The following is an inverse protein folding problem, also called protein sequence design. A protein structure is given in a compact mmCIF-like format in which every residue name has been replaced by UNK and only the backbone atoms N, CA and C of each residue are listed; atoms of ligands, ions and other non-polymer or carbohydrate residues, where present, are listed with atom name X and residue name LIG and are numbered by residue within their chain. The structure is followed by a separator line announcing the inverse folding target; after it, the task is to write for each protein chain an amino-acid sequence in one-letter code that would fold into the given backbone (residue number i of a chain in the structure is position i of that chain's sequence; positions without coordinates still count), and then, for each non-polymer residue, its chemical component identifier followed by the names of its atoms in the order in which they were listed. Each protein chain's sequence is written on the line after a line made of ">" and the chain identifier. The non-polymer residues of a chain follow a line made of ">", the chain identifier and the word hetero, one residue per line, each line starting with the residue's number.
data_IF_357942893880
#
_entry.id   IF_357942893880
#
_cell.length_a   1.000
_cell.length_b   1.000
_cell.length_c   1.000
_cell.angle_alpha   90.00
_cell.angle_beta   90.00
_cell.angle_gamma   90.00
#
_symmetry.space_group_name_H-M   'P 1'
#
loop_
_entity.id
_entity.type
_entity.pdbx_description
1 polymer ?
#
# COMPACT_ATOMS: atom_id res chain seq x y z
N UNK A 1 -15.22 25.00 11.19
CA UNK A 1 -15.31 26.07 9.75
C UNK A 1 -15.77 25.12 8.26
N UNK A 2 -16.92 25.91 7.81
CA UNK A 2 -17.36 25.05 6.44
C UNK A 2 -16.59 25.32 5.60
N UNK A 3 -15.83 24.11 4.95
CA UNK A 3 -15.17 24.18 3.87
C UNK A 3 -16.20 25.10 2.22
N UNK A 4 -16.42 26.06 2.48
CA UNK A 4 -16.81 27.09 1.32
C UNK A 4 -15.47 27.56 0.62
N UNK A 5 -15.38 26.62 -0.46
CA UNK A 5 -13.99 27.36 -1.35
C UNK A 5 -13.31 26.74 -2.35
N UNK A 6 -14.00 25.55 -2.61
CA UNK A 6 -13.47 24.67 -4.04
C UNK A 6 -14.04 25.43 -5.11
N UNK A 7 -13.70 25.89 -6.17
CA UNK A 7 -14.49 25.77 -7.55
C UNK A 7 -14.99 24.52 -8.02
N UNK A 8 -16.31 24.27 -8.37
CA UNK A 8 -16.35 23.10 -8.77
C UNK A 8 -15.89 22.75 -10.09
N UNK A 9 -14.99 22.08 -10.34
CA UNK A 9 -14.09 21.49 -11.54
C UNK A 9 -15.03 20.22 -11.97
N UNK A 10 -15.63 20.98 -13.24
CA UNK A 10 -15.92 20.00 -14.18
C UNK A 10 -15.37 19.93 -14.95
N UNK A 11 -13.90 18.83 -15.03
CA UNK A 11 -12.99 18.57 -15.88
C UNK A 11 -11.80 18.21 -15.40
N UNK A 12 -11.22 17.95 -14.40
CA UNK A 12 -10.51 17.35 -13.92
C UNK A 12 -10.10 16.02 -14.58
N UNK A 13 -8.79 15.62 -14.74
CA UNK A 13 -9.03 13.61 -15.08
C UNK A 13 -8.90 13.41 -13.69
N UNK A 14 -9.74 12.25 -14.11
CA UNK A 14 -9.98 11.29 -13.20
C UNK A 14 -8.75 10.40 -12.87
N UNK A 15 -7.75 10.20 -13.47
CA UNK A 15 -6.66 10.14 -13.65
C UNK A 15 -5.88 10.23 -11.97
N UNK A 16 -5.49 9.09 -11.35
CA UNK A 16 -4.68 9.44 -10.11
C UNK A 16 -3.95 9.97 -10.09
N UNK A 17 -3.30 10.71 -8.99
CA UNK A 17 -2.10 11.80 -8.89
C UNK A 17 -1.34 11.09 -8.05
N UNK A 18 -0.17 11.32 -8.99
CA UNK A 18 1.44 10.62 -8.08
C UNK A 18 2.17 11.77 -7.31
N UNK A 19 2.44 11.28 -5.97
CA UNK A 19 3.40 11.91 -5.23
C UNK A 19 4.69 10.83 -4.40
N UNK A 20 5.65 11.50 -4.62
CA UNK A 20 6.79 11.18 -4.57
C UNK A 20 7.09 11.68 -3.23
N UNK A 21 8.05 10.23 -2.62
CA UNK A 21 8.45 10.07 -1.71
C UNK A 21 9.58 9.90 -1.27
N UNK A 22 10.62 10.06 -0.96
CA UNK A 22 11.90 9.63 -0.02
C UNK A 22 13.31 9.95 -0.01
N UNK A 23 14.80 10.46 0.39
CA UNK A 23 15.64 10.40 1.19
C UNK A 23 16.66 10.21 0.62
N UNK A 24 18.16 10.56 1.44
CA UNK A 24 19.01 10.34 0.39
C UNK A 24 19.51 9.12 -0.06
N UNK A 25 18.50 8.13 0.64
CA UNK A 25 19.35 6.74 0.73
C UNK A 25 18.15 6.32 -0.94
N UNK A 26 16.93 6.80 -0.92
CA UNK A 26 16.40 6.21 -2.11
C UNK A 26 15.08 7.11 -2.30
N UNK A 27 14.43 7.55 -4.29
CA UNK A 27 13.82 8.06 -3.96
C UNK A 27 12.45 6.92 -4.73
N UNK A 28 11.45 7.54 -4.40
CA UNK A 28 10.22 6.50 -5.13
C UNK A 28 8.66 7.53 -5.15
N UNK A 29 7.69 6.98 -4.64
CA UNK A 29 6.47 7.41 -4.98
C UNK A 29 5.03 6.70 -5.09
N UNK A 30 3.82 7.00 -4.81
CA UNK A 30 2.39 6.79 -4.81
C UNK A 30 1.64 7.53 -5.24
N UNK A 31 0.92 6.86 -5.73
CA UNK A 31 -0.69 6.96 -6.92
C UNK A 31 -1.64 7.18 -5.50
N UNK A 32 -2.76 7.66 -5.84
CA UNK A 32 -4.08 8.14 -5.05
C UNK A 32 -4.86 7.30 -5.69
N UNK A 33 -4.84 6.16 -6.22
CA UNK A 33 -5.38 4.70 -5.58
C UNK A 33 -4.88 4.02 -5.26
N UNK A 34 -3.23 4.08 -4.59
CA UNK A 34 -2.87 3.38 -3.59
C UNK A 34 -1.74 2.40 -4.21
N UNK A 35 -1.29 2.80 -5.54
CA UNK A 35 -0.36 1.75 -6.75
C UNK A 35 0.74 2.46 -6.00
N UNK A 36 1.77 1.78 -5.26
CA UNK A 36 2.75 2.24 -5.17
C UNK A 36 4.21 1.79 -5.81
N UNK A 37 5.01 2.88 -6.17
CA UNK A 37 6.64 3.07 -7.26
C UNK A 37 5.89 2.91 -8.51
N UNK A 38 4.94 2.35 -9.29
CA UNK A 38 4.47 2.65 -10.25
C UNK A 38 5.22 3.44 -11.28
N UNK A 39 6.13 3.54 -12.35
CA UNK A 39 6.84 4.40 -12.57
C UNK A 39 6.29 5.43 -13.38
N UNK A 40 5.92 6.60 -13.58
CA UNK A 40 5.03 7.75 -13.88
C UNK A 40 4.50 8.09 -15.11
N UNK A 41 6.47 7.43 -16.31
CA UNK A 41 6.10 7.19 -17.53
C UNK A 41 5.13 6.16 -18.30
N UNK A 42 5.81 4.70 -17.32
CA UNK A 42 5.07 3.75 -17.79
C UNK A 42 3.41 4.09 -17.23
N UNK A 43 2.85 4.70 -16.42
CA UNK A 43 1.31 5.52 -16.60
C UNK A 43 0.80 6.45 -17.24
N UNK A 44 1.79 6.81 -18.62
CA UNK A 44 1.38 7.90 -19.34
C UNK A 44 1.63 9.30 -18.77
N UNK A 45 2.00 9.31 -17.77
CA UNK A 45 2.72 10.75 -17.39
C UNK A 45 3.71 11.13 -17.41
N UNK A 46 4.18 12.88 -17.53
CA UNK A 46 5.10 12.97 -18.15
C UNK A 46 6.41 13.48 -16.88
N UNK A 47 5.95 12.75 -15.65
CA UNK A 47 6.85 12.82 -14.24
C UNK A 47 8.36 11.88 -14.94
N UNK A 48 8.88 12.34 -14.28
CA UNK A 48 10.29 11.34 -13.74
C UNK A 48 10.24 10.37 -12.95
N UNK A 49 10.73 8.92 -13.17
CA UNK A 49 10.73 8.39 -12.21
C UNK A 49 11.05 6.98 -12.52
N UNK A 50 11.89 6.28 -12.01
CA UNK A 50 12.06 4.44 -12.38
C UNK A 50 11.08 3.33 -11.43
N UNK A 51 10.92 3.51 -10.31
CA UNK A 51 9.96 2.73 -9.52
C UNK A 51 10.46 3.06 -8.03
N UNK A 52 11.06 1.68 -7.32
CA UNK A 52 11.84 2.45 -5.84
C UNK A 52 13.25 2.11 -6.06
N UNK A 53 13.48 3.79 -6.63
CA UNK A 53 15.20 4.14 -7.07
C UNK A 53 16.03 3.60 -5.88
N UNK A 54 17.14 2.93 -5.85
CA UNK A 54 18.23 2.72 -5.02
C UNK A 54 19.59 2.83 -5.62
N UNK A 55 20.55 3.44 -5.22
CA UNK A 55 20.78 4.69 -4.66
C UNK A 55 19.73 5.88 -4.73
N UNK A 56 19.03 6.68 -4.30
CA UNK A 56 18.05 7.59 -4.22
C UNK A 56 18.64 8.61 -6.10
N UNK A 57 19.56 8.64 -6.57
CA UNK A 57 20.20 9.15 -7.94
C UNK A 57 20.36 7.76 -9.03
N UNK A 58 19.90 6.57 -8.66
CA UNK A 58 19.80 6.05 -9.42
C UNK A 58 19.18 6.05 -10.64
N UNK A 59 19.24 5.61 -12.06
CA UNK A 59 18.68 5.65 -13.11
C UNK A 59 17.77 4.07 -13.29
N UNK A 60 17.66 3.56 -12.26
CA UNK A 60 16.92 2.36 -12.22
C UNK A 60 16.74 1.87 -10.95
N UNK A 61 15.60 1.37 -10.84
CA UNK A 61 14.61 0.69 -9.92
C UNK A 61 15.74 -0.73 -8.97
N UNK A 62 14.66 -1.03 -7.95
CA UNK A 62 15.16 -2.25 -7.09
C UNK A 62 13.73 -2.89 -7.57
N UNK A 63 12.26 -2.14 -7.33
CA UNK A 63 11.21 -2.77 -7.75
C UNK A 63 10.52 -1.41 -8.78
N UNK A 64 9.66 -1.93 -9.70
CA UNK A 64 8.84 -1.40 -10.88
C UNK A 64 7.35 -1.04 -10.11
N UNK A 65 6.96 -1.52 -9.06
CA UNK A 65 5.54 -1.93 -8.68
C UNK A 65 5.29 -2.48 -7.44
N UNK A 66 4.32 -2.21 -6.37
CA UNK A 66 3.74 -2.73 -5.49
C UNK A 66 2.65 -2.11 -5.12
N UNK A 67 1.71 -3.19 -4.60
CA UNK A 67 0.36 -2.65 -4.88
C UNK A 67 -0.62 -4.06 -3.70
N UNK A 68 -1.81 -3.59 -3.05
CA UNK A 68 -2.71 -4.30 -2.14
C UNK A 68 -3.49 -5.23 -3.24
N UNK A 69 -3.29 -6.50 -2.71
CA UNK A 69 -4.60 -7.60 -3.06
C UNK A 69 -5.44 -7.96 -2.10
N UNK A 70 -6.38 -7.79 -2.24
CA UNK A 70 -7.42 -8.18 -1.42
C UNK A 70 -8.40 -9.13 -1.71
N UNK A 71 -9.09 -9.91 -1.61
CA UNK A 71 -10.49 -11.18 -2.03
C UNK A 71 -10.72 -11.12 -0.32
N UNK A 72 -11.90 -11.64 -0.79
CA UNK A 72 -12.75 -12.89 -0.10
C UNK A 72 -14.37 -12.92 -0.29
N UNK A 73 -15.37 -13.62 0.75
CA UNK A 73 -16.33 -14.25 0.25
C UNK A 73 -17.71 -13.92 1.00
N UNK A 74 -18.65 -13.83 -0.11
CA UNK A 74 -19.87 -13.15 0.73
C UNK A 74 -20.60 -14.07 1.34
N UNK A 75 -21.96 -13.86 1.68
CA UNK A 75 -22.90 -14.72 2.28
C UNK A 75 -22.75 -16.10 1.62
N UNK A 76 -23.52 -15.31 0.32
CA UNK A 76 -23.78 -16.37 -1.24
C UNK A 76 -22.59 -17.65 -1.42
N UNK A 77 -21.14 -16.94 -1.32
CA UNK A 77 -19.94 -17.49 -1.49
C UNK A 77 -19.45 -17.09 -2.76
N UNK A 78 -19.97 -15.82 -3.01
CA UNK A 78 -19.26 -15.19 -4.48
C UNK A 78 -18.31 -14.38 -4.43
N UNK A 79 -17.50 -15.08 -4.70
CA UNK A 79 -15.89 -13.81 -5.08
C UNK A 79 -15.76 -12.71 -4.93
N UNK A 80 -15.31 -11.78 -3.95
CA UNK A 80 -15.03 -10.11 -4.23
C UNK A 80 -13.83 -9.88 -3.77
N UNK A 81 -13.24 -9.56 -5.08
CA UNK A 81 -11.85 -9.25 -5.21
C UNK A 81 -10.92 -7.61 -6.10
N UNK A 82 -10.13 -7.26 -5.67
CA UNK A 82 -9.59 -5.89 -6.01
C UNK A 82 -8.22 -5.90 -5.97
N UNK A 83 -7.09 -5.74 -7.04
CA UNK A 83 -6.11 -5.89 -6.49
C UNK A 83 -5.13 -4.49 -7.35
N UNK A 84 -3.91 -4.89 -7.07
CA UNK A 84 -3.19 -3.79 -8.24
C UNK A 84 -1.68 -4.57 -8.34
N UNK A 85 -1.42 -4.68 -10.08
CA UNK A 85 -0.07 -5.14 -10.42
C UNK A 85 0.35 -4.82 -12.00
N UNK A 86 1.05 -4.83 -11.98
CA UNK A 86 2.25 -4.53 -13.41
C UNK A 86 0.64 -4.42 -14.51
N UNK A 87 -0.40 -5.03 -14.89
CA UNK A 87 -1.29 -5.33 -15.84
C UNK A 87 -2.43 -3.72 -15.59
N UNK A 88 -2.28 -3.35 -14.44
CA UNK A 88 -2.92 -1.74 -13.78
C UNK A 88 -1.76 -0.66 -14.63
N UNK A 89 -2.41 -0.32 -15.55
CA UNK A 89 -1.27 0.70 -16.72
C UNK A 89 -2.57 2.16 -16.70
N UNK A 90 -2.23 3.09 -17.47
CA UNK A 90 -3.15 3.64 -18.13
C UNK A 90 -4.15 3.28 -19.27
N UNK A 91 -5.47 2.99 -19.21
CA UNK A 91 -6.23 2.84 -20.42
C UNK A 91 -6.95 1.08 -19.96
N UNK A 92 -5.94 0.16 -19.05
CA UNK A 92 -6.69 -0.45 -18.65
C UNK A 92 -7.95 -0.75 -17.63
N UNK A 93 -8.13 -1.67 -17.36
CA UNK A 93 -9.28 -1.89 -16.21
C UNK A 93 -8.46 -1.13 -14.78
N UNK A 94 -9.02 -0.78 -13.65
CA UNK A 94 -8.49 -0.53 -12.28
C UNK A 94 -9.67 -0.97 -11.27
N UNK A 95 -8.86 -1.63 -10.46
CA UNK A 95 -9.44 -1.68 -8.96
C UNK A 95 -9.84 -0.99 -7.94
N UNK A 96 -8.94 0.28 -7.95
CA UNK A 96 -8.53 1.02 -6.86
C UNK A 96 -8.95 2.68 -7.71
N UNK A 97 -9.69 3.41 -6.61
CA UNK A 97 -10.45 5.00 -7.33
C UNK A 97 -9.88 6.01 -5.66
N UNK A 98 -9.35 7.07 -6.23
CA UNK A 98 -8.93 7.71 -4.95
C UNK A 98 -10.22 8.32 -4.45
N UNK A 99 -10.52 8.89 -3.06
CA UNK A 99 -11.37 9.17 -2.59
C UNK A 99 -12.23 8.38 -1.55
N UNK A 100 -13.11 8.19 -0.19
CA UNK A 100 -13.69 7.89 0.87
C UNK A 100 -14.89 7.17 -0.13
N UNK A 101 -15.34 6.26 0.80
CA UNK A 101 -16.87 5.44 0.77
C UNK A 101 -17.69 6.11 1.38
N UNK A 102 -19.15 6.47 0.78
CA UNK A 102 -20.20 6.21 1.95
C UNK A 102 -20.68 4.86 2.68
N UNK A 103 -20.23 5.17 4.24
CA UNK A 103 -20.85 4.24 4.96
C UNK A 103 -22.08 3.28 4.74
N UNK A 104 -22.20 2.23 4.66
CA UNK A 104 -22.97 1.06 4.12
C UNK A 104 -23.36 1.03 2.65
N UNK A 105 -23.61 1.92 2.21
CA UNK A 105 -23.87 2.01 0.47
C UNK A 105 -22.19 1.43 -0.27
N UNK A 106 -21.16 1.88 0.42
CA UNK A 106 -20.60 1.35 -0.14
C UNK A 106 -19.73 2.36 -1.74
N UNK A 107 -20.71 3.45 -1.56
CA UNK A 107 -20.96 4.19 -2.82
C UNK A 107 -19.62 5.95 -2.65
N UNK A 108 -19.22 6.29 -4.02
CA UNK A 108 -18.65 7.53 -4.14
C UNK A 108 -18.90 8.00 -5.70
N UNK A 109 -18.78 9.17 -5.07
CA UNK A 109 -19.03 10.11 -7.23
C UNK A 109 -17.17 10.62 -7.46
N UNK A 110 -17.83 11.03 -8.99
CA UNK A 110 -16.71 11.98 -9.69
C UNK A 110 -15.96 13.11 -8.74
N UNK A 111 -17.18 13.88 -7.83
CA UNK A 111 -16.84 15.07 -7.05
C UNK A 111 -16.04 14.83 -6.40
N UNK A 112 -16.39 13.92 -5.38
CA UNK A 112 -15.83 13.14 -4.22
C UNK A 112 -14.33 12.72 -4.74
N UNK A 113 -14.29 11.98 -5.54
CA UNK A 113 -12.97 11.19 -6.13
C UNK A 113 -11.80 12.48 -6.56
N UNK A 114 -12.34 12.99 -7.22
CA UNK A 114 -11.52 14.46 -7.67
C UNK A 114 -10.99 15.19 -6.37
N UNK A 115 -11.73 15.45 -5.35
CA UNK A 115 -11.47 16.14 -4.34
C UNK A 115 -9.94 15.40 -3.61
N UNK A 116 -10.89 14.03 -3.51
CA UNK A 116 -9.39 13.36 -2.73
C UNK A 116 -8.57 12.78 -3.76
N UNK A 117 -8.34 12.75 -4.92
CA UNK A 117 -7.32 12.47 -6.03
C UNK A 117 -5.81 13.62 -5.51
N UNK A 118 -5.58 13.04 -4.70
CA UNK A 118 -4.13 13.68 -4.01
C UNK A 118 -3.85 13.03 -2.47
N UNK A 119 -2.42 14.06 -2.21
CA UNK A 119 -1.70 13.10 -1.17
C UNK A 119 -1.72 14.15 0.10
N UNK A 120 -1.80 14.42 1.33
CA UNK A 120 -1.50 15.49 2.23
C UNK A 120 0.06 14.88 2.47
N UNK A 121 1.03 15.82 2.61
CA UNK A 121 2.34 15.91 3.08
C UNK A 121 2.76 16.52 3.77
N UNK A 122 3.16 15.70 5.32
CA UNK A 122 3.75 16.45 6.25
C UNK A 122 5.34 16.56 6.48
N UNK A 123 5.94 17.31 6.57
CA UNK A 123 7.49 17.22 7.31
C UNK A 123 7.39 17.47 9.28
N UNK A 124 8.61 16.88 9.73
CA UNK A 124 8.70 16.83 10.73
C UNK A 124 9.01 18.04 10.86
N UNK A 125 9.53 18.78 10.44
CA UNK A 125 9.85 19.98 10.34
C UNK A 125 9.00 21.33 10.23
N UNK A 126 7.97 20.93 9.94
CA UNK A 126 6.44 21.74 9.90
C UNK A 126 5.96 21.55 10.95
N UNK A 127 5.71 20.21 11.51
CA UNK A 127 4.96 20.31 12.98
C UNK A 127 5.95 20.04 14.02
N UNK A 128 6.79 20.39 14.08
CA UNK A 128 7.60 20.84 15.08
C UNK A 128 7.39 22.55 15.57
N UNK A 129 7.58 23.50 13.89
CA UNK A 129 7.55 24.73 13.91
C UNK A 129 5.77 25.32 14.36
N UNK A 130 5.09 24.46 13.84
CA UNK A 130 3.32 24.64 14.58
C UNK A 130 3.53 24.11 15.97
N UNK A 131 4.01 23.23 16.63
CA UNK A 131 4.22 23.01 17.66
C UNK A 131 4.99 23.95 18.89
N UNK A 132 6.26 24.38 18.58
CA UNK A 132 6.51 25.34 18.93
C UNK A 132 6.11 26.82 19.16
N UNK A 133 5.03 27.04 18.48
CA UNK A 133 3.82 28.67 17.82
C UNK A 133 2.97 28.33 19.16
N UNK A 134 2.63 27.12 18.62
CA UNK A 134 1.24 26.64 19.96
C UNK A 134 2.01 26.62 21.46
N UNK A 135 3.27 26.00 21.81
CA UNK A 135 3.80 25.97 22.99
C UNK A 135 4.14 26.79 23.59
N UNK A 136 4.37 28.49 22.79
CA UNK A 136 4.58 29.26 23.41
C UNK A 136 3.55 30.19 24.53
N UNK A 137 2.60 30.24 24.00
CA UNK A 137 1.18 30.92 24.87
C UNK A 137 0.14 30.43 24.10
N UNK A 138 0.01 29.16 23.85
CA UNK A 138 -1.16 28.77 23.65
C UNK A 138 -2.16 29.33 22.18
N UNK A 139 -1.37 29.85 21.35
CA UNK A 139 -1.92 30.68 20.54
C UNK A 139 -1.10 30.33 18.95
N UNK A 140 -1.99 30.51 17.77
CA UNK A 140 -1.20 30.22 16.77
C UNK A 140 -1.23 31.71 15.94
N UNK A 141 0.20 31.95 15.77
CA UNK A 141 0.55 33.31 15.48
C UNK A 141 -0.11 33.72 13.79
N UNK A 142 0.76 32.87 13.15
CA UNK A 142 1.04 32.67 11.81
C UNK A 142 0.03 31.55 11.26
N UNK A 143 -1.09 31.19 11.46
CA UNK A 143 -1.15 30.27 10.89
C UNK A 143 -1.03 29.38 9.07
N UNK A 144 -1.24 30.60 8.55
CA UNK A 144 -0.54 30.84 7.03
C UNK A 144 0.73 30.11 6.67
N UNK A 145 1.43 29.83 7.80
CA UNK A 145 2.94 29.61 7.96
C UNK A 145 3.32 27.67 8.08
N UNK A 146 1.69 27.37 8.58
CA UNK A 146 1.55 25.61 8.59
C UNK A 146 0.34 25.20 7.47
N UNK A 147 0.52 24.95 6.26
CA UNK A 147 -0.53 24.83 5.68
C UNK A 147 -0.71 23.57 5.39
N UNK A 148 0.16 22.83 5.94
CA UNK A 148 -0.14 21.10 5.75
C UNK A 148 -0.99 20.65 7.38
N UNK A 149 -0.72 21.65 8.50
CA UNK A 149 -1.18 21.37 9.78
C UNK A 149 -2.69 22.09 9.47
N UNK A 150 -3.04 23.09 8.85
CA UNK A 150 -4.21 23.67 8.87
C UNK A 150 -5.32 23.09 7.70
N UNK A 151 -4.38 22.46 6.71
CA UNK A 151 -5.54 21.61 5.30
C UNK A 151 -5.52 20.17 5.79
N UNK A 152 -5.34 19.61 7.13
CA UNK A 152 -5.13 18.06 7.34
C UNK A 152 -6.18 17.95 7.04
N UNK A 153 -6.64 16.44 6.46
CA UNK A 153 -8.01 16.15 6.38
C UNK A 153 -8.52 14.73 7.36
N UNK A 154 -8.32 15.56 8.27
CA UNK A 154 -8.95 14.69 9.71
C UNK A 154 -10.35 14.75 9.57
N UNK A 155 -11.09 14.93 8.69
CA UNK A 155 -12.32 14.66 8.38
C UNK A 155 -12.45 15.84 7.54
N UNK A 156 -13.42 15.01 6.45
CA UNK A 156 -14.07 15.82 4.96
C UNK A 156 -14.92 15.06 4.76
N UNK A 157 -15.53 15.13 3.45
CA UNK A 157 -17.71 15.04 3.41
C UNK A 157 -16.96 13.66 2.39
N UNK A 158 -18.10 12.87 2.55
CA UNK A 158 -18.53 11.54 1.35
C UNK A 158 -19.26 12.13 0.23
N UNK A 159 -19.35 11.25 -0.28
CA UNK A 159 -20.12 11.24 -2.05
C UNK A 159 -21.99 11.76 -1.55
N UNK A 160 -22.26 11.31 -0.19
CA UNK A 160 -23.68 12.01 0.46
C UNK A 160 -23.45 13.44 0.90
N UNK A 161 -22.05 13.69 0.89
CA UNK A 161 -22.32 15.37 1.68
C UNK A 161 -21.88 15.32 3.49
N UNK A 162 -21.89 13.84 3.88
CA UNK A 162 -21.77 13.79 5.20
C UNK A 162 -20.25 13.51 5.80
N UNK A 163 -19.96 14.77 6.46
CA UNK A 163 -18.64 14.71 6.88
C UNK A 163 -18.20 13.46 7.80
N UNK A 164 -16.75 13.09 7.52
CA UNK A 164 -16.73 11.94 8.03
C UNK A 164 -15.20 12.04 8.40
N UNK A 165 -15.20 10.76 9.37
CA UNK A 165 -13.50 10.98 9.86
C UNK A 165 -12.59 9.82 9.29
N UNK A 166 -11.36 10.65 8.97
CA UNK A 166 -10.31 10.29 7.49
C UNK A 166 -9.15 10.04 8.55
N UNK A 167 -7.90 11.09 7.94
CA UNK A 167 -6.98 11.23 8.49
C UNK A 167 -6.66 11.25 10.12
N UNK A 168 -5.38 10.51 10.62
CA UNK A 168 -5.09 10.72 11.86
C UNK A 168 -4.76 11.75 12.40
N UNK A 169 -5.46 12.23 13.71
CA UNK A 169 -4.88 13.53 14.45
C UNK A 169 -4.52 13.32 16.13
N UNK A 170 -4.02 14.56 16.33
CA UNK A 170 -3.69 13.96 17.97
C UNK A 170 -4.84 15.66 18.43
N UNK A 171 -5.85 15.05 19.21
CA UNK A 171 -6.53 16.50 19.91
C UNK A 171 -6.19 16.52 21.09
N UNK A 172 -5.58 17.87 20.94
CA UNK A 172 -5.20 18.96 22.31
C UNK A 172 -6.15 19.21 22.95
N UNK A 173 -7.11 19.54 22.54
CA UNK A 173 -8.06 19.96 23.60
C UNK A 173 -9.29 19.49 24.07
N UNK A 174 -9.31 18.13 24.08
CA UNK A 174 -10.17 16.74 24.22
C UNK A 174 -11.81 17.11 23.62
N UNK A 175 -11.57 17.29 22.37
CA UNK A 175 -13.12 17.90 21.94
C UNK A 175 -13.05 16.51 20.55
N UNK A 176 -13.48 15.30 20.62
CA UNK A 176 -13.35 14.12 19.90
C UNK A 176 -14.20 14.42 18.49
N UNK A 177 -13.89 14.37 17.68
CA UNK A 177 -14.76 14.57 16.48
C UNK A 177 -15.04 15.85 16.21
N UNK A 178 -13.82 16.75 16.37
CA UNK A 178 -13.13 17.79 15.83
C UNK A 178 -11.92 17.91 15.70
N UNK A 179 -11.93 18.85 14.70
CA UNK A 179 -10.19 19.20 14.06
C UNK A 179 -10.11 20.81 14.04
N UNK A 180 -9.29 20.98 15.21
CA UNK A 180 -9.41 22.55 15.02
C UNK A 180 -7.44 23.49 15.59
N UNK A 181 -7.17 23.25 14.36
CA UNK A 181 -5.19 23.89 14.47
C UNK A 181 -5.26 24.98 15.20
N UNK A 182 -6.23 25.72 15.27
CA UNK A 182 -6.06 26.96 16.55
C UNK A 182 -6.36 26.78 17.80
N UNK A 183 -6.60 24.88 18.36
CA UNK A 183 -6.47 25.10 19.38
C UNK A 183 -5.58 23.90 19.65
N UNK A 184 -4.42 23.95 18.57
CA UNK A 184 -3.66 23.24 19.17
C UNK A 184 -3.15 21.70 18.32
N UNK A 185 -4.61 21.41 17.66
CA UNK A 185 -4.51 19.95 17.14
C UNK A 185 -3.90 19.91 15.75
N UNK A 186 -3.43 18.58 15.36
CA UNK A 186 -2.48 18.23 14.16
C UNK A 186 -2.08 16.92 13.98
N UNK A 187 -1.65 16.55 12.40
CA UNK A 187 -1.65 15.52 12.47
C UNK A 187 -0.89 14.54 12.90
N UNK A 188 -1.13 13.19 13.19
CA UNK A 188 -0.75 12.43 13.87
C UNK A 188 0.52 11.78 13.01
N UNK A 189 1.83 12.06 13.29
CA UNK A 189 3.30 12.61 12.70
C UNK A 189 3.28 10.81 13.02
N UNK A 190 4.03 10.16 11.98
CA UNK A 190 5.08 9.00 11.92
C UNK A 190 6.22 9.42 10.87
N UNK A 191 7.66 9.02 11.30
CA UNK A 191 8.66 9.35 10.73
C UNK A 191 9.20 10.83 10.90
N UNK A 192 10.03 11.06 9.64
CA UNK A 192 10.31 12.41 9.03
C UNK A 192 9.58 13.08 8.33
N UNK A 193 9.06 12.48 7.25
CA UNK A 193 7.83 12.88 6.72
C UNK A 193 7.01 11.55 6.45
N UNK A 194 5.94 12.46 6.10
CA UNK A 194 5.19 11.02 5.74
C UNK A 194 3.84 12.18 4.69
N UNK A 195 3.28 10.72 3.92
CA UNK A 195 2.08 11.33 2.84
C UNK A 195 1.32 10.31 3.24
N UNK A 196 -0.28 11.03 3.54
CA UNK A 196 -1.07 10.48 3.39
C UNK A 196 -2.37 10.32 2.52
N UNK A 197 -3.10 9.22 1.93
CA UNK A 197 -4.26 9.22 1.35
C UNK A 197 -5.05 8.23 1.38
N UNK A 198 -6.06 8.37 0.49
CA UNK A 198 -7.35 7.75 0.49
C UNK A 198 -7.83 7.18 -0.49
N UNK A 199 -8.16 5.62 -0.94
CA UNK A 199 -8.30 5.36 -2.16
C UNK A 199 -9.54 4.40 -1.85
N UNK A 200 -10.20 3.72 -3.20
CA UNK A 200 -11.59 2.63 -2.67
C UNK A 200 -11.82 1.86 -3.88
N UNK A 201 -12.30 0.89 -3.64
CA UNK A 201 -12.67 -0.23 -4.76
C UNK A 201 -13.86 0.02 -5.76
N UNK A 202 -14.87 0.95 -5.61
CA UNK A 202 -15.97 1.24 -6.14
C UNK A 202 -16.15 2.12 -7.16
N UNK A 203 -15.54 3.15 -7.19
CA UNK A 203 -15.49 4.61 -7.71
C UNK A 203 -15.89 4.77 -8.88
N UNK A 204 -14.99 3.44 -10.01
CA UNK A 204 -14.73 3.62 -11.48
C UNK A 204 -15.64 4.09 -12.10
N UNK A 205 -16.62 3.17 -11.56
CA UNK A 205 -18.24 2.72 -12.92
C UNK A 205 -17.32 2.08 -13.98
N UNK A 206 -15.96 2.26 -14.57
CA UNK A 206 -15.31 1.35 -15.44
C UNK A 206 -15.14 -0.69 -15.42
N UNK A 207 -14.44 -0.92 -16.46
CA UNK A 207 -14.15 -1.63 -16.17
C UNK A 207 -13.26 -2.55 -15.12
N UNK A 208 -13.58 -3.26 -14.50
CA UNK A 208 -12.57 -3.70 -13.20
C UNK A 208 -11.37 -4.32 -13.69
N UNK A 209 -9.95 -4.24 -13.28
CA UNK A 209 -8.67 -5.01 -13.73
C UNK A 209 -9.15 -6.78 -13.68
N UNK A 210 -9.72 -7.21 -12.53
CA UNK A 210 -9.84 -8.24 -12.09
C UNK A 210 -11.35 -8.88 -12.01
N UNK A 211 -12.43 -8.03 -13.14
CA UNK A 211 -13.63 -8.61 -13.68
C UNK A 211 -13.91 -9.04 -12.31
N UNK A 212 -13.87 -9.29 -11.21
CA UNK A 212 -14.43 -9.15 -9.93
C UNK A 212 -15.42 -8.42 -9.66
N UNK A 213 -16.28 -8.67 -8.66
CA UNK A 213 -16.90 -7.24 -8.03
C UNK A 213 -16.16 -7.13 -7.13
N UNK A 214 -16.49 -5.64 -6.46
CA UNK A 214 -16.05 -4.79 -5.83
C UNK A 214 -15.96 -5.44 -4.38
N UNK A 215 -15.12 -4.68 -3.38
CA UNK A 215 -15.63 -5.46 -1.38
C UNK A 215 -16.34 -4.17 -1.23
N UNK A 216 -16.27 -3.16 -1.34
CA UNK A 216 -16.82 -1.96 -0.78
C UNK A 216 -15.81 -1.80 -0.24
N UNK A 217 -14.37 -1.44 -0.08
CA UNK A 217 -13.72 -1.02 0.85
C UNK A 217 -12.84 -0.01 0.54
N UNK A 218 -12.90 0.81 1.53
CA UNK A 218 -12.05 2.03 1.59
C UNK A 218 -10.57 1.71 2.42
N UNK A 219 -9.37 2.51 1.52
CA UNK A 219 -8.33 2.17 2.13
C UNK A 219 -7.42 3.11 2.53
N UNK A 220 -7.60 3.45 3.56
CA UNK A 220 -6.57 5.01 3.92
C UNK A 220 -4.88 4.47 4.25
N UNK A 221 -4.17 5.09 3.70
CA UNK A 221 -2.85 4.71 3.43
C UNK A 221 -2.00 5.80 3.85
N UNK A 222 -0.70 5.44 4.64
CA UNK A 222 0.14 6.74 5.41
C UNK A 222 1.38 5.86 5.15
N UNK A 223 2.17 6.14 3.89
CA UNK A 223 3.64 6.55 3.62
C UNK A 223 4.66 7.01 4.38
N UNK A 224 5.32 6.78 5.24
CA UNK A 224 6.62 7.44 5.92
C UNK A 224 8.01 7.21 5.98
N UNK A 225 9.11 7.86 5.72
CA UNK A 225 10.27 7.49 5.63
C UNK A 225 10.50 8.25 6.68
N UNK A 226 11.87 7.42 7.20
CA UNK A 226 12.91 8.08 8.60
C UNK A 226 14.38 8.39 7.66
N UNK A 227 14.74 9.78 8.35
CA UNK A 227 15.80 9.98 8.11
C UNK A 227 16.37 10.00 9.29
N UNK A 228 17.76 8.91 9.59
CA UNK A 228 18.36 8.55 11.02
C UNK A 228 19.64 8.32 10.33
N UNK A 229 20.55 9.26 10.70
CA UNK A 229 21.85 9.00 9.79
C UNK A 229 22.81 7.48 10.41
N UNK A 230 22.80 6.51 9.50
CA UNK A 230 23.71 5.18 9.38
C UNK A 230 22.73 4.13 10.09
N UNK A 231 21.25 4.26 9.95
CA UNK A 231 20.48 2.97 10.24
C UNK A 231 19.92 2.24 8.74
N UNK A 232 19.88 1.24 8.59
CA UNK A 232 18.96 0.48 7.91
C UNK A 232 17.68 0.72 7.66
N UNK A 233 16.89 1.29 8.74
CA UNK A 233 16.04 2.15 8.96
C UNK A 233 15.82 3.61 7.85
N UNK A 234 16.33 4.39 7.32
CA UNK A 234 16.78 5.64 6.42
C UNK A 234 16.96 4.65 4.97
N UNK A 235 16.66 3.29 4.68
CA UNK A 235 16.53 2.98 3.16
C UNK A 235 15.18 2.16 2.88
N UNK A 236 14.22 2.28 4.26
CA UNK A 236 13.18 1.77 4.04
C UNK A 236 11.82 2.97 3.97
N UNK A 237 11.39 2.11 3.60
CA UNK A 237 9.72 2.76 2.95
C UNK A 237 8.71 2.40 4.09
N UNK A 238 8.01 2.69 4.84
CA UNK A 238 7.00 2.22 5.71
C UNK A 238 5.38 2.19 5.05
N UNK A 239 5.11 1.45 5.12
CA UNK A 239 3.48 1.46 4.54
C UNK A 239 2.15 1.02 5.26
N UNK A 240 1.61 1.89 5.82
CA UNK A 240 0.18 1.82 7.31
C UNK A 240 -0.97 1.74 5.97
N UNK A 241 -1.43 0.59 6.46
CA UNK A 241 -2.70 0.27 5.59
C UNK A 241 -4.12 0.67 6.71
N UNK A 242 -4.87 0.82 6.69
CA UNK A 242 -6.12 1.24 7.51
C UNK A 242 -7.23 0.76 6.49
N UNK A 243 -7.79 -0.52 6.61
CA UNK A 243 -8.82 -1.29 5.36
C UNK A 243 -10.10 -1.06 6.37
N UNK A 244 -11.19 -0.49 5.69
CA UNK A 244 -12.46 -0.15 6.11
C UNK A 244 -13.49 -0.96 5.50
N UNK A 245 -14.15 -1.94 5.90
CA UNK A 245 -15.28 -2.24 4.80
C UNK A 245 -16.57 -1.56 5.20
N UNK A 246 -16.63 -0.39 4.28
CA UNK A 246 -17.90 0.56 4.35
C UNK A 246 -19.19 -0.13 3.32
N UNK A 247 -18.75 -1.77 2.95
CA UNK A 247 -20.32 -1.96 2.73
C UNK A 247 -21.01 -2.43 3.61
N UNK A 248 -22.55 -2.75 3.49
CA UNK A 248 -23.06 -3.50 4.44
C UNK A 248 -22.97 -5.24 4.50
N UNK A 249 -22.26 -5.47 3.70
CA UNK A 249 -22.15 -7.25 3.67
C UNK A 249 -21.01 -7.56 4.67
N UNK A 250 -20.69 -8.46 5.08
CA UNK A 250 -19.60 -9.17 5.98
C UNK A 250 -19.19 -9.94 4.89
N UNK A 251 -17.88 -9.75 4.82
CA UNK A 251 -16.77 -10.84 3.97
C UNK A 251 -16.43 -11.73 4.72
N UNK A 252 -16.29 -12.90 4.74
CA UNK A 252 -15.72 -14.39 4.81
C UNK A 252 -14.61 -14.48 4.32
N UNK A 253 -13.54 -15.04 4.67
CA UNK A 253 -12.32 -15.60 4.40
C UNK A 253 -11.56 -14.65 3.61
N UNK A 254 -11.42 -13.82 4.19
CA UNK A 254 -10.39 -12.71 3.64
C UNK A 254 -8.86 -12.63 3.65
N UNK A 255 -8.81 -12.51 2.84
CA UNK A 255 -7.01 -12.48 2.33
C UNK A 255 -6.31 -11.45 1.77
N UNK A 256 -5.29 -10.90 2.27
CA UNK A 256 -4.45 -9.67 2.38
C UNK A 256 -3.64 -10.00 1.45
N UNK A 257 -3.24 -9.29 0.65
CA UNK A 257 -1.50 -9.31 -0.44
C UNK A 257 -0.51 -8.70 -0.18
N UNK A 258 0.53 -8.48 -0.08
CA UNK A 258 1.27 -6.81 -0.89
C UNK A 258 1.73 -8.33 -2.18
N UNK A 259 1.26 -7.54 -3.09
CA UNK A 259 2.25 -8.05 -4.32
C UNK A 259 3.25 -6.70 -4.77
N UNK A 260 4.18 -7.14 -4.96
CA UNK A 260 5.87 -7.04 -5.78
C UNK A 260 6.18 -7.22 -7.03
N UNK A 261 6.91 -6.14 -7.77
CA UNK A 261 7.68 -6.33 -9.12
C UNK A 261 8.99 -6.58 -8.75
N UNK A 262 10.10 -7.09 -8.26
CA UNK A 262 11.14 -6.96 -8.30
C UNK A 262 11.79 -6.86 -9.14
N UNK A 263 13.04 -5.80 -9.71
CA UNK A 263 13.20 -5.49 -10.82
C UNK A 263 14.76 -4.83 -10.39
N UNK A 264 16.15 -5.37 -10.17
CA UNK A 264 17.10 -4.78 -9.45
C UNK A 264 18.15 -4.89 -10.83
N UNK A 265 17.81 -3.83 -11.53
CA UNK A 265 18.72 -3.72 -12.34
C UNK A 265 18.53 -4.18 -13.97
N UNK A 266 18.65 -5.83 -14.25
CA UNK A 266 18.43 -6.32 -15.07
C UNK A 266 17.32 -7.79 -14.99
N UNK A 267 16.04 -7.55 -14.71
CA UNK A 267 14.85 -8.10 -14.43
C UNK A 267 15.13 -9.89 -14.53
N UNK A 268 15.79 -10.42 -15.68
CA UNK A 268 16.18 -11.60 -16.35
C UNK A 268 17.20 -12.51 -15.28
N UNK A 269 17.59 -12.05 -14.00
CA UNK A 269 18.62 -12.33 -13.03
C UNK A 269 18.09 -11.96 -12.09
N UNK A 270 16.75 -11.98 -11.44
CA UNK A 270 16.26 -11.45 -10.15
C UNK A 270 15.89 -12.63 -9.46
N UNK A 271 15.97 -13.18 -8.50
CA UNK A 271 15.06 -14.18 -7.99
C UNK A 271 14.27 -13.91 -6.39
N UNK A 272 13.58 -14.34 -5.64
CA UNK A 272 12.78 -14.06 -4.80
C UNK A 272 12.68 -15.41 -3.83
N UNK A 273 12.62 -14.82 -2.22
CA UNK A 273 12.63 -15.77 -1.33
C UNK A 273 11.82 -15.60 -0.72
N UNK A 274 11.42 -15.88 0.23
CA UNK A 274 10.88 -15.26 2.08
C UNK A 274 11.79 -16.50 3.51
N UNK A 275 12.05 -15.37 4.06
CA UNK A 275 12.19 -15.70 5.61
C UNK A 275 10.71 -15.93 6.35
N UNK A 276 10.41 -16.66 6.59
CA UNK A 276 8.79 -17.24 7.59
C UNK A 276 9.45 -16.79 8.60
N UNK A 277 10.63 -16.70 9.20
CA UNK A 277 10.74 -16.20 10.61
C UNK A 277 10.61 -14.27 10.92
N UNK A 278 11.02 -14.01 9.86
CA UNK A 278 11.26 -12.82 9.60
C UNK A 278 9.86 -11.95 9.36
N UNK A 279 8.91 -12.67 8.57
CA UNK A 279 7.11 -12.52 7.90
C UNK A 279 8.49 -11.35 6.52
N UNK A 280 8.86 -11.93 6.24
CA UNK A 280 9.81 -10.94 5.11
C UNK A 280 10.23 -11.73 4.15
N UNK A 281 9.65 -11.17 2.47
CA UNK A 281 9.86 -11.30 1.60
C UNK A 281 10.99 -10.74 1.12
N UNK A 282 12.25 -11.38 0.54
CA UNK A 282 13.28 -10.55 -0.10
C UNK A 282 13.78 -10.87 -1.62
N UNK A 283 13.98 -10.29 -2.43
CA UNK A 283 14.75 -10.22 -3.69
C UNK A 283 16.16 -9.85 -3.82
N UNK A 284 16.98 -10.26 -4.53
CA UNK A 284 18.56 -10.60 -4.95
C UNK A 284 18.94 -10.87 -6.43
N UNK A 285 19.97 -10.06 -6.91
CA UNK A 285 20.55 -10.32 -8.09
C UNK A 285 21.34 -11.94 -8.15
N UNK A 286 21.22 -13.41 -8.75
CA UNK A 286 21.26 -14.15 -8.67
C UNK A 286 22.89 -14.22 -9.57
N UNK A 287 23.19 -13.51 -9.69
CA UNK A 287 24.46 -13.41 -10.69
C UNK A 287 25.43 -12.56 -10.15
N UNK A 288 26.80 -12.62 -9.80
CA UNK A 288 28.00 -11.46 -8.99
C UNK A 288 28.06 -10.04 -9.55
N UNK A 289 27.36 -9.89 -10.52
CA UNK A 289 27.74 -8.64 -11.24
C UNK A 289 26.27 -8.04 -12.28
N UNK A 290 25.65 -7.04 -11.99
CA UNK A 290 24.50 -6.92 -12.83
C UNK A 290 24.85 -5.68 -13.72
N UNK A 291 24.57 -5.71 -15.15
CA UNK A 291 24.64 -4.92 -15.98
C UNK A 291 24.48 -2.86 -16.15
N UNK A 292 23.47 -2.70 -14.82
CA UNK A 292 22.73 -1.57 -14.32
C UNK A 292 24.27 -1.11 -12.94
N UNK A 293 23.55 -2.14 -11.82
CA UNK A 293 24.02 -2.36 -10.43
C UNK A 293 25.54 -2.32 -10.57
N UNK A 294 26.23 -3.04 -11.46
CA UNK A 294 28.08 -3.77 -11.37
C UNK A 294 28.09 -4.72 -10.42
N UNK A 295 28.88 -4.29 -9.36
CA UNK A 295 29.53 -4.91 -8.58
C UNK A 295 28.88 -4.77 -6.83
N UNK A 296 27.88 -3.70 -7.42
CA UNK A 296 27.19 -3.08 -5.89
C UNK A 296 25.68 -3.30 -5.95
N UNK A 297 25.88 -4.53 -5.91
CA UNK A 297 24.59 -5.09 -6.25
C UNK A 297 23.23 -4.87 -4.54
N UNK A 298 22.37 -3.97 -4.71
CA UNK A 298 21.45 -4.13 -3.51
C UNK A 298 20.68 -5.13 -3.55
N UNK A 299 19.56 -5.68 -2.32
CA UNK A 299 18.66 -6.83 -2.36
C UNK A 299 17.84 -6.00 -1.67
N UNK A 300 16.81 -6.53 -1.81
CA UNK A 300 15.20 -5.68 -1.09
C UNK A 300 14.80 -7.03 -0.78
N UNK A 301 13.60 -6.12 0.39
CA UNK A 301 12.59 -6.89 0.99
C UNK A 301 11.83 -6.42 1.27
N UNK A 302 10.52 -6.64 1.58
CA UNK A 302 8.79 -6.38 1.94
C UNK A 302 8.76 -7.28 3.17
N UNK A 303 8.58 -6.51 4.34
CA UNK A 303 8.55 -7.07 5.15
C UNK A 303 7.35 -6.95 5.72
N UNK A 304 6.12 -7.83 6.67
CA UNK A 304 4.93 -7.59 7.02
C UNK A 304 5.52 -7.19 8.77
N UNK A 305 5.30 -6.00 9.05
CA UNK A 305 5.62 -5.86 10.40
C UNK A 305 4.54 -5.71 11.40
N UNK A 306 3.42 -5.91 11.02
CA UNK A 306 2.00 -5.69 11.60
C UNK A 306 1.20 -6.09 11.08
N UNK A 307 0.27 -7.50 11.39
CA UNK A 307 -0.70 -7.69 10.56
C UNK A 307 -2.07 -7.40 11.19
N UNK A 308 -3.21 -8.05 10.58
CA UNK A 308 -4.32 -8.24 11.45
C UNK A 308 -4.47 -8.84 12.29
N UNK A 309 -5.36 -8.27 13.63
CA UNK A 309 -5.71 -9.14 14.69
C UNK A 309 -6.15 -10.53 14.31
N UNK A 310 -5.89 -11.48 14.87
CA UNK A 310 -6.11 -13.40 14.49
C UNK A 310 -7.30 -12.94 15.62
N UNK A 311 -8.20 -14.20 15.50
CA UNK A 311 -9.84 -14.44 15.97
C UNK A 311 -9.11 -15.01 17.17
N UNK A 312 -10.30 -14.70 18.29
CA UNK A 312 -9.76 -14.83 19.19
C UNK A 312 -10.12 -16.68 19.82
N UNK A 313 -9.35 -16.95 20.34
CA UNK A 313 -9.86 -18.58 20.70
C UNK A 313 -9.84 -19.53 19.27
N UNK A 314 -8.83 -19.37 18.68
CA UNK A 314 -8.90 -19.88 17.09
C UNK A 314 -8.15 -21.33 17.56
N UNK A 315 -7.34 -21.42 18.71
CA UNK A 315 -6.25 -22.10 19.41
C UNK A 315 -5.24 -22.44 18.33
N UNK A 316 -4.67 -21.65 17.47
CA UNK A 316 -3.66 -21.11 17.03
C UNK A 316 -2.78 -20.45 17.29
N UNK A 317 -1.29 -20.70 17.20
CA UNK A 317 -0.30 -19.74 17.38
C UNK A 317 0.16 -18.67 15.92
N UNK A 318 -0.95 -17.81 15.70
CA UNK A 318 -0.98 -16.99 14.47
C UNK A 318 0.11 -16.09 14.34
N UNK A 319 0.77 -15.75 15.10
CA UNK A 319 2.65 -15.36 14.66
C UNK A 319 3.87 -15.74 15.43
N UNK A 320 3.07 -16.93 15.68
CA UNK A 320 4.49 -17.70 16.00
C UNK A 320 5.15 -17.68 17.18
N UNK A 321 5.00 -16.56 17.66
CA UNK A 321 5.96 -16.46 19.07
C UNK A 321 6.15 -17.47 20.27
N UNK A 322 5.40 -18.52 20.23
CA UNK A 322 5.06 -19.73 20.86
C UNK A 322 4.11 -19.80 22.35
N UNK A 323 2.91 -18.65 21.83
CA UNK A 323 2.12 -18.83 22.77
C UNK A 323 0.74 -18.91 22.12
N UNK A 324 -0.01 -19.37 23.03
CA UNK A 324 -1.58 -19.64 21.84
C UNK A 324 -2.75 -18.66 22.02
N UNK A 325 -3.73 -17.89 21.54
CA UNK A 325 -5.03 -17.09 21.74
C UNK A 325 -4.32 -16.12 23.09
N UNK A 326 -2.97 -15.65 22.75
CA UNK A 326 -2.93 -14.32 23.72
C UNK A 326 -3.79 -13.00 23.33
N UNK A 327 -3.98 -11.97 24.26
CA UNK A 327 -5.01 -11.07 24.14
C UNK A 327 -3.67 -10.60 23.41
N UNK A 328 -4.59 -9.63 22.22
CA UNK A 328 -4.12 -8.99 21.25
C UNK A 328 -3.25 -9.61 19.89
N UNK A 329 -3.00 -10.74 19.78
CA UNK A 329 -2.49 -11.87 18.85
C UNK A 329 -2.87 -10.98 17.38
N UNK A 330 -1.86 -11.21 16.44
CA UNK A 330 -1.75 -10.48 15.08
C UNK A 330 -1.17 -12.20 13.82
N UNK A 331 -2.17 -11.69 12.80
CA UNK A 331 -1.03 -12.53 12.06
C UNK A 331 0.25 -11.77 12.04
N UNK A 332 0.87 -12.85 11.54
CA UNK A 332 2.68 -12.70 10.94
C UNK A 332 1.62 -13.33 9.16
N UNK A 333 3.42 -13.45 8.36
CA UNK A 333 3.07 -14.22 7.06
C UNK A 333 2.23 -15.68 7.28
N UNK A 334 1.55 -15.53 6.30
CA UNK A 334 0.27 -16.88 6.31
C UNK A 334 1.55 -17.52 5.11
N UNK A 335 1.73 -16.55 4.24
CA UNK A 335 2.11 -17.46 2.54
C UNK A 335 2.63 -16.52 1.72
N UNK A 336 3.37 -17.32 1.16
CA UNK A 336 4.29 -16.40 0.12
C UNK A 336 4.22 -17.02 -1.27
N UNK A 337 3.96 -16.06 -2.25
CA UNK A 337 3.82 -16.95 -4.03
C UNK A 337 4.47 -15.66 -4.90
N UNK A 338 5.85 -16.50 -5.36
CA UNK A 338 5.92 -15.84 -6.33
C UNK A 338 6.27 -16.71 -7.54
N UNK A 339 5.45 -15.58 -8.90
CA UNK A 339 5.11 -16.16 -10.09
C UNK A 339 5.87 -15.33 -10.90
N UNK A 340 5.64 -15.99 -12.36
CA UNK A 340 6.13 -15.48 -13.35
C UNK A 340 5.49 -14.74 -14.59
N UNK A 341 6.33 -13.85 -14.86
CA UNK A 341 5.57 -12.99 -15.99
C UNK A 341 5.38 -13.55 -17.43
N UNK A 342 4.65 -14.51 -16.99
CA UNK A 342 4.73 -15.94 -18.38
C UNK A 342 2.96 -16.23 -18.21
N UNK A 343 2.91 -17.59 -19.41
CA UNK A 343 1.27 -17.56 -19.23
C UNK A 343 1.03 -19.19 -18.96
N UNK A 344 2.10 -19.69 -17.85
CA UNK A 344 2.37 -20.70 -17.44
C UNK A 344 0.99 -21.12 -16.27
N UNK A 345 0.48 -22.22 -16.43
CA UNK A 345 -0.63 -22.95 -15.75
C UNK A 345 -0.54 -23.05 -14.77
N UNK A 346 0.86 -23.04 -13.98
CA UNK A 346 1.17 -23.21 -12.71
C UNK A 346 1.40 -22.17 -11.81
N UNK A 347 3.02 -21.51 -12.18
CA UNK A 347 2.74 -19.98 -11.46
C UNK A 347 3.11 -18.79 -12.49
N UNK A 348 2.34 -18.58 -13.62
CA UNK A 348 2.12 -17.86 -14.40
C UNK A 348 1.72 -16.68 -14.37
N UNK A 349 1.29 -15.51 -14.75
CA UNK A 349 -0.05 -14.72 -14.78
C UNK A 349 -1.13 -15.03 -14.31
N UNK A 350 -1.83 -14.60 -13.49
CA UNK A 350 -3.25 -14.72 -13.15
C UNK A 350 -4.22 -14.02 -13.54
N UNK A 351 -5.00 -14.55 -14.25
CA UNK A 351 -5.88 -14.35 -15.83
C UNK A 351 -7.25 -14.69 -15.28
N UNK A 352 -7.94 -14.83 -13.96
CA UNK A 352 -9.04 -14.53 -13.38
C UNK A 352 -9.20 -14.43 -12.27
N UNK A 353 -10.17 -13.73 -11.37
CA UNK A 353 -10.20 -13.63 -10.76
C UNK A 353 -10.13 -14.88 -9.25
N UNK A 354 -10.56 -16.10 -9.72
CA UNK A 354 -10.27 -17.48 -8.97
C UNK A 354 -8.65 -17.49 -9.16
N UNK A 355 -7.96 -17.25 -9.95
CA UNK A 355 -6.32 -17.19 -9.69
C UNK A 355 -5.69 -16.22 -9.30
N UNK A 356 -6.22 -15.02 -9.09
CA UNK A 356 -5.48 -13.90 -8.07
C UNK A 356 -5.96 -14.87 -6.62
N UNK A 357 -7.15 -14.68 -6.34
CA UNK A 357 -7.66 -15.70 -5.20
C UNK A 357 -6.66 -16.68 -4.65
N UNK A 358 -6.40 -17.64 -5.44
CA UNK A 358 -5.34 -18.84 -5.44
C UNK A 358 -4.33 -18.39 -5.06
N UNK A 359 -3.47 -17.44 -5.70
CA UNK A 359 -2.35 -16.98 -4.96
C UNK A 359 -2.79 -16.51 -3.76
N UNK A 360 -3.44 -15.32 -3.48
CA UNK A 360 -3.99 -14.97 -1.67
C UNK A 360 -4.15 -16.33 -1.16
N UNK A 361 -4.68 -17.47 -1.19
CA UNK A 361 -4.24 -18.53 -0.15
C UNK A 361 -3.07 -19.31 -0.33
N UNK A 362 -2.23 -19.05 -0.90
CA UNK A 362 -0.56 -19.83 -1.38
C UNK A 362 -0.97 -20.90 -2.30
N UNK A 363 -1.82 -21.27 -3.28
CA UNK A 363 -2.16 -21.96 -4.19
C UNK A 363 -1.45 -21.55 -5.34
N UNK A 364 -0.68 -22.52 -6.32
CA UNK A 364 -0.64 -22.56 -7.94
C UNK A 364 -1.73 -22.46 -8.29
N UNK A 365 -1.54 -21.90 -9.74
CA UNK A 365 -2.38 -22.17 -10.59
C UNK A 365 -3.72 -23.09 -11.22
N UNK A 366 -3.26 -24.56 -10.43
CA UNK A 366 -3.88 -25.42 -10.35
C UNK A 366 -4.83 -25.71 -9.25
N UNK A 367 -4.64 -24.71 -8.07
CA UNK A 367 -5.46 -24.79 -6.78
C UNK A 367 -4.66 -25.49 -5.76
N UNK A 368 -3.56 -26.15 -5.80
CA UNK A 368 -2.77 -27.11 -5.12
C UNK A 368 -1.87 -26.12 -4.52
N UNK A 369 -1.86 -26.30 -3.03
CA UNK A 369 -0.94 -25.43 -1.97
C UNK A 369 0.50 -25.42 -2.20
N UNK A 370 1.13 -24.54 -2.08
CA UNK A 370 2.43 -24.16 -2.11
C UNK A 370 2.87 -25.04 -0.92
N UNK A 371 3.81 -25.86 -1.21
CA UNK A 371 4.13 -25.69 0.60
C UNK A 371 5.82 -26.25 0.18
N UNK A 372 6.18 -25.77 1.88
CA UNK A 372 7.87 -25.40 1.72
C UNK A 372 8.39 -26.78 2.82
N UNK A 373 8.57 -27.86 1.45
CA UNK A 373 9.27 -29.31 2.20
C UNK A 373 10.47 -29.33 2.21
N UNK A 374 11.53 -28.61 2.09
CA UNK A 374 12.62 -29.21 2.30
C UNK A 374 13.46 -30.65 1.51
N UNK A 375 12.84 -31.16 0.78
CA UNK A 375 12.93 -32.50 0.37
C UNK A 375 12.71 -32.25 -1.03
N UNK A 376 11.73 -31.32 -1.71
CA UNK A 376 11.58 -31.65 -3.08
C UNK A 376 13.01 -30.76 -3.52
N UNK A 377 14.27 -31.75 -3.49
CA UNK A 377 15.41 -32.09 -4.12
C UNK A 377 15.44 -32.13 -5.66
N UNK A 378 14.12 -31.84 -6.47
CA UNK A 378 13.81 -31.89 -7.77
C UNK A 378 13.46 -30.52 -8.13
N UNK A 379 14.29 -29.76 -9.49
CA UNK A 379 14.00 -28.74 -9.60
C UNK A 379 12.67 -28.09 -9.39
N UNK A 380 13.07 -27.48 -8.52
CA UNK A 380 11.88 -26.76 -7.86
C UNK A 380 11.10 -25.58 -8.53
N UNK A 381 9.94 -25.93 -8.55
CA UNK A 381 9.16 -24.79 -9.01
C UNK A 381 8.39 -24.13 -7.67
N UNK A 382 9.00 -24.50 -6.45
CA UNK A 382 8.63 -23.42 -4.66
C UNK A 382 9.84 -22.92 -4.95
N UNK A 383 9.45 -21.52 -4.45
CA UNK A 383 10.48 -20.53 -3.94
C UNK A 383 10.56 -20.99 -2.66
N UNK A 384 11.62 -21.49 -2.48
CA UNK A 384 12.11 -21.66 -0.40
C UNK A 384 13.27 -21.38 -0.38
N UNK A 385 13.16 -21.23 1.40
CA UNK A 385 14.26 -20.07 2.07
C UNK A 385 15.98 -20.11 2.16
N UNK A 386 15.97 -21.41 1.30
CA UNK A 386 17.31 -21.94 1.19
C UNK A 386 18.16 -22.11 -0.16
N UNK A 387 17.57 -21.96 -1.04
CA UNK A 387 17.92 -22.39 -2.12
C UNK A 387 17.94 -21.42 -3.63
N UNK A 388 18.45 -20.89 -4.29
CA UNK A 388 18.34 -19.99 -5.60
C UNK A 388 17.24 -20.36 -6.40
N UNK A 389 16.24 -19.74 -6.01
CA UNK A 389 14.86 -20.03 -7.34
C UNK A 389 15.35 -20.48 -8.44
N UNK A 390 14.43 -20.69 -9.95
CA UNK A 390 14.94 -20.68 -11.68
C UNK A 390 14.96 -19.49 -11.53
N UNK A 391 16.39 -19.48 -12.81
CA UNK A 391 16.15 -18.26 -13.37
C UNK A 391 15.45 -17.55 -14.34
N UNK A 392 14.98 -16.72 -13.88
CA UNK A 392 13.96 -15.73 -14.56
C UNK A 392 14.62 -15.52 -16.18
N UNK A 393 13.63 -16.47 -17.14
CA UNK A 393 14.18 -15.94 -18.80
C UNK A 393 13.52 -14.40 -18.85
#
# INVERSE_FOLDING_TARGET
>A
MLLTGLPFLQGQSLDPHYAPIGNSAFQTGVWSSGHLFLPPWLAGDTLSGEGFAYPADSASATALMAGLWIGGLDASGQLHLSVQDHHVVQGTGRDFWPGPLTAGTAATDSATMALYNQHWRLTRSELDAFLTDFADNGIIDSPQLYPQVMGWPAFGPDASGQVVALAPFVDMDGDPGSYDPMAGDHPRMWGSEMLWGISNDTGGGGARHTAAPALGLEVQQTLFVMECDTSPLSQALFVRYELINRSNQTLQDVRIGMWTDPDIGQATNDFVGVDTSRSLMYAYNGTPSDPVYGQALPAMGVGLLQGPLAPAGDGLDNDRDGQVDETGERYHLTHFVGHLNDFSTYLGNPLSPDAYYAYLHGNDLTGSPLVDNYSNGGAGTGLSSDGPGPSLP
#
